data_IF_222635978847
#
_entry.id   IF_222635978847
#
_cell.length_a   1.000
_cell.length_b   1.000
_cell.length_c   1.000
_cell.angle_alpha   90.00
_cell.angle_beta   90.00
_cell.angle_gamma   90.00
#
_symmetry.space_group_name_H-M   'P 1'
#
loop_
_entity.id
_entity.type
_entity.pdbx_description
1 polymer ?
#
# COMPACT_ATOMS: atom_id res chain seq x y z
N UNK A 1 -7.89 -10.87 -16.05
CA UNK A 1 -7.84 -11.28 -14.66
C UNK A 1 -6.77 -10.07 -14.18
N UNK A 2 -6.29 -9.43 -13.97
CA UNK A 2 -5.23 -8.22 -13.18
C UNK A 2 -6.29 -7.06 -13.53
N UNK A 3 -6.25 -6.44 -14.46
CA UNK A 3 -7.23 -5.55 -14.42
C UNK A 3 -7.90 -4.99 -13.35
N UNK A 4 -9.46 -6.49 -14.10
CA UNK A 4 -10.47 -6.44 -13.44
C UNK A 4 -10.38 -6.64 -11.70
N UNK A 5 -9.45 -7.38 -10.97
CA UNK A 5 -9.14 -7.10 -9.90
C UNK A 5 -8.67 -6.10 -9.17
N UNK A 6 -7.93 -5.50 -9.96
CA UNK A 6 -7.24 -3.87 -8.95
C UNK A 6 -8.60 -2.74 -9.73
N UNK A 7 -9.12 -3.10 -10.31
CA UNK A 7 -10.70 -2.02 -10.56
C UNK A 7 -12.13 -2.60 -9.50
N UNK A 8 -12.22 -3.41 -9.04
CA UNK A 8 -12.83 -4.02 -7.78
C UNK A 8 -11.96 -3.55 -6.76
N UNK A 9 -10.61 -3.36 -6.64
CA UNK A 9 -9.89 -3.00 -5.14
C UNK A 9 -10.05 -1.40 -5.22
N UNK A 10 -10.04 -0.50 -6.43
CA UNK A 10 -10.59 0.67 -6.69
C UNK A 10 -11.68 0.94 -6.39
N UNK A 11 -12.75 0.15 -6.34
CA UNK A 11 -14.07 0.50 -6.22
C UNK A 11 -14.16 0.18 -4.48
N UNK A 12 -13.46 -0.61 -3.90
CA UNK A 12 -13.50 -0.94 -2.65
C UNK A 12 -12.36 -0.04 -1.52
N UNK A 13 -11.48 0.19 -2.40
CA UNK A 13 -10.81 1.64 -1.34
C UNK A 13 -12.01 2.94 -1.34
N UNK A 14 -12.64 3.45 -2.66
CA UNK A 14 -13.92 4.56 -2.80
C UNK A 14 -15.13 4.28 -1.77
N UNK A 15 -15.37 2.97 -1.67
CA UNK A 15 -16.43 2.12 -1.05
C UNK A 15 -16.10 2.72 0.61
N UNK A 16 -14.94 2.12 1.42
CA UNK A 16 -14.12 2.27 2.36
C UNK A 16 -14.39 4.02 2.69
N UNK A 17 -13.76 4.45 1.81
CA UNK A 17 -14.02 6.00 2.03
C UNK A 17 -15.54 6.69 2.26
N UNK A 18 -16.17 6.12 1.88
CA UNK A 18 -17.87 6.49 2.05
C UNK A 18 -18.22 5.72 3.61
N UNK A 19 -18.06 5.01 3.74
CA UNK A 19 -18.12 4.26 5.31
C UNK A 19 -17.48 4.55 6.40
N UNK A 20 -16.10 4.97 5.84
CA UNK A 20 -15.48 5.73 6.94
C UNK A 20 -16.44 7.29 7.33
N UNK A 21 -16.59 7.90 6.33
CA UNK A 21 -16.68 8.99 6.53
C UNK A 21 -18.36 8.92 7.46
N UNK A 22 -19.30 8.51 6.89
CA UNK A 22 -20.95 7.59 7.16
C UNK A 22 -20.91 8.07 8.48
N UNK A 23 -19.80 6.52 9.11
CA UNK A 23 -19.78 6.43 10.67
C UNK A 23 -18.66 7.13 11.17
N UNK A 24 -18.51 8.41 10.57
CA UNK A 24 -17.33 9.02 11.32
C UNK A 24 -16.20 8.41 12.04
N UNK A 25 -15.42 7.24 11.66
CA UNK A 25 -14.32 6.47 11.69
C UNK A 25 -13.14 6.84 11.64
N UNK A 26 -12.82 8.52 11.09
CA UNK A 26 -11.69 9.12 10.37
C UNK A 26 -10.06 8.71 11.03
N UNK A 27 -10.73 8.68 12.58
CA UNK A 27 -9.37 8.39 13.90
C UNK A 27 -9.74 6.83 13.83
N UNK A 28 -10.24 6.13 13.51
CA UNK A 28 -10.47 4.88 13.88
C UNK A 28 -8.77 4.06 13.08
N UNK A 29 -8.39 3.24 13.68
CA UNK A 29 -7.62 2.35 12.84
C UNK A 29 -7.80 1.36 11.98
N UNK A 30 -9.60 1.50 11.92
CA UNK A 30 -9.72 0.75 11.17
C UNK A 30 -10.07 0.22 9.43
N UNK A 31 -10.10 1.77 8.98
CA UNK A 31 -9.77 2.20 7.81
C UNK A 31 -7.82 1.99 7.19
N UNK A 32 -7.12 2.29 7.79
CA UNK A 32 -5.46 1.75 7.48
C UNK A 32 -5.65 0.57 7.73
N UNK A 33 -6.23 -0.61 8.84
CA UNK A 33 -6.25 -1.79 8.56
C UNK A 33 -6.71 -2.64 7.66
N UNK A 34 -7.99 -2.26 7.13
CA UNK A 34 -8.71 -2.65 6.19
C UNK A 34 -7.97 -2.26 4.56
N UNK A 35 -6.97 -1.56 4.49
CA UNK A 35 -6.39 -1.42 3.37
C UNK A 35 -5.03 -1.84 3.19
N UNK A 36 -4.28 -2.41 4.58
CA UNK A 36 -3.81 -3.11 4.60
C UNK A 36 -4.29 -5.32 4.30
N UNK A 37 -5.54 -5.27 4.85
CA UNK A 37 -5.76 -6.58 4.24
C UNK A 37 -6.13 -6.56 2.76
N UNK A 38 -6.94 -5.48 2.18
CA UNK A 38 -7.41 -5.72 1.10
C UNK A 38 -6.00 -6.09 -0.01
N UNK A 39 -4.52 -4.86 0.33
CA UNK A 39 -3.63 -5.02 -0.67
C UNK A 39 -3.38 -6.70 -0.72
N UNK A 40 -3.14 -6.89 0.58
CA UNK A 40 -2.89 -8.64 0.58
C UNK A 40 -3.54 -9.22 -0.18
N UNK A 41 -4.88 -9.02 0.08
CA UNK A 41 -5.94 -9.80 -0.77
C UNK A 41 -5.89 -9.78 -2.30
N UNK A 42 -5.67 -8.80 -2.69
CA UNK A 42 -5.72 -8.32 -4.38
C UNK A 42 -3.84 -8.71 -4.68
N UNK A 43 -3.14 -9.17 -3.65
CA UNK A 43 -1.63 -9.23 -3.92
C UNK A 43 -1.72 -11.12 -4.89
N UNK A 44 -2.44 -11.42 -3.84
CA UNK A 44 -3.34 -12.80 -4.12
C UNK A 44 -4.21 -13.10 -5.22
N UNK A 45 -4.91 -12.44 -5.13
CA UNK A 45 -5.97 -12.70 -6.53
C UNK A 45 -5.50 -12.28 -7.53
N UNK A 46 -4.81 -11.40 -8.16
CA UNK A 46 -4.16 -11.42 -9.66
C UNK A 46 -3.14 -12.16 -9.53
N UNK A 47 -3.17 -13.69 -8.64
CA UNK A 47 -1.91 -14.56 -9.34
C UNK A 47 -0.89 -14.35 -8.57
N UNK A 48 -0.63 -13.55 -8.09
CA UNK A 48 1.23 -13.73 -7.45
C UNK A 48 1.03 -14.39 -5.97
N UNK A 49 2.45 -15.09 -6.15
CA UNK A 49 2.65 -15.96 -4.64
C UNK A 49 4.02 -15.53 -3.77
N UNK A 50 3.82 -15.57 -2.81
CA UNK A 50 4.94 -15.00 -2.19
C UNK A 50 6.25 -15.85 -2.22
N UNK A 51 6.65 -15.98 -3.46
CA UNK A 51 7.97 -16.66 -3.96
C UNK A 51 8.80 -15.92 -5.09
N UNK A 52 9.98 -15.67 -5.24
CA UNK A 52 10.92 -14.97 -6.26
C UNK A 52 10.67 -15.41 -7.42
N UNK A 53 10.66 -16.97 -7.79
CA UNK A 53 10.61 -17.32 -9.18
C UNK A 53 8.99 -17.39 -9.84
N UNK A 54 8.01 -16.78 -8.53
CA UNK A 54 7.03 -16.61 -9.38
C UNK A 54 6.59 -15.27 -9.72
N UNK A 55 7.80 -14.31 -9.55
CA UNK A 55 7.64 -12.93 -10.13
C UNK A 55 7.49 -12.26 -11.70
N UNK A 56 6.09 -12.29 -12.24
CA UNK A 56 5.71 -12.13 -13.56
C UNK A 56 6.38 -11.42 -14.13
N UNK A 57 8.19 -11.35 -14.77
CA UNK A 57 8.82 -10.56 -15.61
C UNK A 57 8.64 -10.49 -16.55
N UNK A 58 7.35 -11.38 -17.52
CA UNK A 58 6.64 -11.23 -18.83
C UNK A 58 5.97 -9.83 -18.64
N UNK A 59 5.57 -9.34 -17.50
CA UNK A 59 4.73 -7.78 -17.11
C UNK A 59 5.52 -6.76 -17.81
N UNK A 60 6.87 -6.85 -17.92
CA UNK A 60 7.38 -5.75 -18.25
C UNK A 60 7.54 -5.66 -19.84
N UNK A 61 7.14 -6.37 -20.48
CA UNK A 61 7.46 -6.65 -21.94
C UNK A 61 5.84 -6.34 -22.84
N UNK A 62 4.97 -6.09 -21.68
CA UNK A 62 3.47 -5.72 -22.54
C UNK A 62 3.57 -4.48 -23.07
N UNK A 63 4.30 -3.18 -22.39
CA UNK A 63 4.45 -1.97 -22.95
C UNK A 63 6.09 -1.94 -23.43
N UNK A 64 6.95 -2.59 -23.45
CA UNK A 64 7.86 -2.35 -23.95
C UNK A 64 8.74 -3.49 -24.52
N UNK A 65 8.55 -2.98 -26.00
CA UNK A 65 10.05 -4.59 -26.56
C UNK A 65 10.87 -4.76 -26.24
N UNK A 66 11.97 -3.88 -25.49
CA UNK A 66 13.12 -4.13 -25.20
C UNK A 66 13.27 -3.70 -23.85
N UNK A 67 14.05 -4.51 -23.21
CA UNK A 67 14.62 -4.17 -21.27
C UNK A 67 15.64 -2.52 -21.60
N UNK A 68 14.63 -1.58 -21.29
CA UNK A 68 15.26 -0.46 -21.16
C UNK A 68 15.10 -0.07 -19.19
N UNK A 69 16.39 0.58 -18.93
CA UNK A 69 16.25 1.05 -17.60
C UNK A 69 15.97 2.76 -17.79
N UNK A 70 15.38 3.18 -16.65
CA UNK A 70 14.94 2.53 -15.61
C UNK A 70 13.58 1.98 -15.81
N UNK A 71 12.80 1.76 -16.24
CA UNK A 71 11.44 1.43 -17.01
C UNK A 71 11.23 0.26 -16.66
N UNK A 72 11.76 -0.70 -17.24
CA UNK A 72 11.34 -2.49 -17.27
C UNK A 72 11.58 -2.39 -15.91
N UNK A 73 12.50 -2.01 -14.72
CA UNK A 73 12.21 -2.88 -13.30
C UNK A 73 11.08 -2.03 -12.47
N UNK A 74 10.81 -0.81 -13.22
CA UNK A 74 9.71 0.25 -12.49
C UNK A 74 8.24 -0.84 -12.82
N UNK A 75 7.84 -1.34 -14.06
CA UNK A 75 6.98 -1.80 -14.51
C UNK A 75 6.81 -3.21 -13.83
N UNK A 76 7.88 -3.68 -13.56
CA UNK A 76 7.72 -5.32 -13.12
C UNK A 76 7.33 -4.76 -11.46
N UNK A 77 7.99 -3.80 -10.83
CA UNK A 77 7.28 -3.69 -9.07
C UNK A 77 5.82 -3.24 -9.47
N UNK A 78 5.49 -2.56 -10.01
CA UNK A 78 4.03 -1.28 -10.04
C UNK A 78 3.02 -2.95 -10.35
N UNK A 79 3.82 -3.96 -11.23
CA UNK A 79 2.55 -5.12 -11.56
C UNK A 79 2.73 -6.22 -10.12
N UNK A 80 3.79 -6.07 -9.78
CA UNK A 80 4.13 -7.51 -8.51
C UNK A 80 3.48 -6.37 -7.38
N UNK A 81 3.74 -5.25 -6.76
CA UNK A 81 3.04 -4.47 -5.76
C UNK A 81 2.12 -3.31 -6.06
N UNK A 82 1.27 -3.57 -6.82
CA UNK A 82 0.64 -2.68 -7.27
C UNK A 82 -0.70 -2.69 -6.75
N UNK A 83 -1.23 -3.74 -5.56
CA UNK A 83 -1.95 -3.85 -4.76
C UNK A 83 -2.06 -2.92 -3.48
N UNK A 84 -0.73 -3.57 -2.92
CA UNK A 84 -0.52 -2.98 -1.72
C UNK A 84 0.35 -1.39 -1.84
N UNK A 85 0.86 -1.04 -2.98
CA UNK A 85 1.16 0.41 -3.60
C UNK A 85 -0.29 1.75 -3.46
N UNK A 86 -1.20 1.13 -4.17
CA UNK A 86 -2.78 1.23 -4.58
C UNK A 86 -3.40 2.05 -2.50
N UNK A 87 -3.07 0.87 -1.97
CA UNK A 87 -3.18 0.90 -0.65
C UNK A 87 -2.83 1.70 0.03
N UNK A 88 -1.68 1.98 0.04
CA UNK A 88 -0.48 2.79 0.79
C UNK A 88 -0.88 4.30 0.47
N UNK A 89 -1.40 4.78 -1.16
CA UNK A 89 -1.83 5.93 -1.50
C UNK A 89 -2.77 6.35 -0.69
N UNK A 90 -3.77 5.20 -0.62
CA UNK A 90 -5.21 5.05 -0.38
C UNK A 90 -5.30 5.81 0.91
N UNK A 91 -4.29 5.61 2.02
CA UNK A 91 -4.24 5.50 3.65
C UNK A 91 -4.46 7.24 3.51
N UNK A 92 -3.52 8.26 3.31
CA UNK A 92 -3.75 9.53 3.61
C UNK A 92 -5.09 10.36 2.42
N UNK A 93 -5.36 9.71 1.59
CA UNK A 93 -6.86 9.85 0.73
C UNK A 93 -7.42 9.75 1.43
N UNK A 94 -7.82 8.46 2.78
CA UNK A 94 -9.05 8.57 3.12
C UNK A 94 -9.05 9.36 4.70
N UNK A 95 -8.01 9.89 4.96
CA UNK A 95 -8.07 11.19 6.01
C UNK A 95 -8.09 12.30 5.47
N UNK A 96 -8.16 12.83 4.34
CA UNK A 96 -8.35 13.63 3.91
C UNK A 96 -9.84 13.57 2.78
N UNK A 97 -10.16 12.74 3.15
CA UNK A 97 -11.71 12.31 2.40
C UNK A 97 -12.67 13.26 2.40
N UNK A 98 -13.11 14.02 1.93
CA UNK A 98 -14.48 15.33 2.10
C UNK A 98 -14.12 16.61 3.74
N UNK A 99 -12.63 16.21 3.70
CA UNK A 99 -12.23 17.00 5.02
C UNK A 99 -12.10 18.41 4.38
N UNK A 100 -12.69 19.50 5.48
CA UNK A 100 -12.29 20.90 4.64
C UNK A 100 -11.22 21.25 4.98
N UNK A 101 -10.58 21.83 4.66
CA UNK A 101 -9.48 22.64 4.37
C UNK A 101 -8.13 23.22 6.00
N UNK A 102 -9.36 23.98 6.48
CA UNK A 102 -9.00 24.67 7.82
C UNK A 102 -8.77 23.83 8.93
N UNK A 103 -9.29 22.46 9.09
CA UNK A 103 -9.35 21.65 10.17
C UNK A 103 -7.52 21.55 10.69
N UNK A 104 -7.46 22.19 12.42
CA UNK A 104 -6.42 22.21 13.14
C UNK A 104 -6.08 20.65 12.78
N UNK A 105 -4.82 20.03 13.16
CA UNK A 105 -4.24 18.45 13.39
C UNK A 105 -4.57 17.56 12.31
N UNK A 106 -4.53 18.19 11.23
CA UNK A 106 -5.13 17.28 9.91
C UNK A 106 -3.61 16.39 9.89
N UNK A 107 -2.03 17.00 10.08
CA UNK A 107 -1.14 16.25 10.05
C UNK A 107 -0.86 14.90 10.95
N UNK A 108 -1.47 15.83 11.97
CA UNK A 108 -1.09 14.48 13.45
C UNK A 108 -1.98 13.17 12.95
N UNK A 109 -2.99 13.46 12.13
CA UNK A 109 -4.42 12.19 11.86
C UNK A 109 -3.66 11.47 10.45
N UNK A 110 -3.39 12.73 10.17
CA UNK A 110 -2.68 11.71 8.73
C UNK A 110 -1.39 10.38 9.35
N UNK A 111 -0.61 11.09 9.70
CA UNK A 111 0.59 10.65 10.56
C UNK A 111 0.08 9.17 11.20
N UNK A 112 -0.96 9.71 12.31
CA UNK A 112 -1.36 8.35 12.88
C UNK A 112 -1.64 7.37 11.79
N UNK A 113 -2.73 7.76 10.66
CA UNK A 113 -3.23 6.59 10.09
C UNK A 113 -2.12 5.85 8.91
N UNK A 114 -0.98 6.49 9.07
CA UNK A 114 -0.03 5.80 8.23
C UNK A 114 1.02 5.16 9.11
N UNK A 115 1.12 5.61 10.13
CA UNK A 115 1.62 4.83 11.22
C UNK A 115 0.74 3.24 11.52
N UNK A 116 -0.01 3.70 11.69
CA UNK A 116 -1.17 1.81 12.04
C UNK A 116 -1.24 1.62 10.49
N UNK A 117 -1.36 1.87 9.07
CA UNK A 117 -1.01 0.79 8.39
C UNK A 117 0.61 0.36 8.17
N UNK A 118 1.47 1.37 8.62
CA UNK A 118 2.74 0.64 8.81
C UNK A 118 3.19 -0.69 9.22
N UNK A 119 2.35 -0.11 10.73
CA UNK A 119 2.58 -1.18 11.77
C UNK A 119 1.85 -2.16 11.39
N UNK A 120 0.69 -2.61 11.18
CA UNK A 120 -0.25 -3.64 10.30
C UNK A 120 0.94 -4.92 9.42
N UNK A 121 1.84 -3.86 8.59
CA UNK A 121 2.43 -4.76 7.37
C UNK A 121 3.67 -4.97 8.34
N UNK A 122 4.13 -4.67 9.36
CA UNK A 122 6.00 -4.58 9.90
C UNK A 122 4.98 -6.02 11.45
N UNK A 123 3.59 -5.91 11.81
CA UNK A 123 3.71 -7.41 12.54
C UNK A 123 3.74 -8.26 11.94
N UNK A 124 3.38 -7.95 10.69
CA UNK A 124 3.12 -9.43 9.98
C UNK A 124 4.35 -9.90 9.67
N UNK A 125 5.33 -9.03 9.30
CA UNK A 125 6.67 -9.44 8.71
C UNK A 125 7.54 -10.04 10.08
N UNK A 126 6.76 -9.23 11.07
CA UNK A 126 8.06 -9.97 12.30
C UNK A 126 7.32 -11.12 13.08
N UNK A 127 6.30 -11.71 12.82
CA UNK A 127 5.62 -12.47 12.77
C UNK A 127 6.20 -13.50 12.16
N UNK A 128 6.32 -13.46 10.62
CA UNK A 128 6.63 -14.64 9.77
C UNK A 128 8.31 -14.37 10.12
N UNK A 129 8.89 -13.65 10.14
CA UNK A 129 10.84 -13.64 10.65
C UNK A 129 10.98 -14.61 11.80
N UNK A 130 9.77 -14.54 12.97
CA UNK A 130 9.91 -15.35 14.31
C UNK A 130 9.39 -16.32 13.73
N UNK A 131 8.77 -16.64 12.55
CA UNK A 131 8.37 -18.33 12.63
C UNK A 131 9.45 -19.10 11.25
N UNK A 132 10.19 -18.10 10.71
CA UNK A 132 11.10 -18.60 9.80
C UNK A 132 12.55 -18.70 10.48
N UNK A 133 12.60 -18.06 11.65
CA UNK A 133 13.45 -18.68 12.58
C UNK A 133 13.70 -19.51 13.56
N UNK A 134 12.39 -19.95 14.27
CA UNK A 134 11.57 -20.99 15.21
C UNK A 134 11.57 -22.51 13.98
N UNK A 135 11.38 -22.21 13.24
CA UNK A 135 11.40 -23.30 11.91
C UNK A 135 12.57 -23.76 10.88
N UNK A 136 13.48 -23.26 11.53
CA UNK A 136 15.13 -23.34 11.01
C UNK A 136 15.17 -25.06 10.95
N UNK A 137 14.76 -25.81 11.17
CA UNK A 137 15.19 -27.06 10.68
C UNK A 137 14.17 -27.90 10.25
N UNK A 138 13.12 -27.11 9.76
CA UNK A 138 12.11 -27.86 9.48
C UNK A 138 12.19 -28.15 7.51
N UNK A 139 12.00 -29.08 6.86
CA UNK A 139 12.56 -29.35 5.95
C UNK A 139 11.49 -28.16 4.62
N UNK A 140 10.63 -27.47 5.27
CA UNK A 140 10.10 -26.57 4.04
C UNK A 140 10.91 -24.99 4.30
N UNK A 141 11.89 -25.11 5.03
CA UNK A 141 11.98 -23.84 5.31
C UNK A 141 12.67 -22.64 3.98
N UNK A 142 13.15 -23.20 3.01
CA UNK A 142 13.72 -22.82 1.80
C UNK A 142 12.50 -22.31 0.94
N UNK A 143 11.57 -23.60 1.14
CA UNK A 143 9.93 -23.58 -0.12
C UNK A 143 9.05 -22.75 0.37
N UNK A 144 8.56 -22.57 1.59
CA UNK A 144 7.63 -21.97 1.95
C UNK A 144 8.04 -20.59 3.09
N UNK A 145 8.71 -20.89 4.25
CA UNK A 145 9.03 -20.32 5.03
C UNK A 145 9.91 -18.72 5.14
N UNK A 146 11.04 -18.62 4.08
CA UNK A 146 12.19 -17.88 3.87
C UNK A 146 11.65 -17.63 2.62
N UNK A 147 10.94 -17.84 1.84
CA UNK A 147 10.26 -16.91 0.62
C UNK A 147 9.09 -15.79 1.18
N UNK A 148 8.40 -16.75 2.34
CA UNK A 148 7.26 -15.50 2.72
C UNK A 148 7.85 -14.55 3.14
N UNK A 149 9.04 -14.74 4.59
CA UNK A 149 9.45 -13.43 4.95
C UNK A 149 10.34 -12.27 4.23
N UNK A 150 11.17 -12.95 3.08
CA UNK A 150 11.67 -11.89 2.01
C UNK A 150 10.09 -11.23 1.28
N UNK A 151 9.66 -11.89 0.74
CA UNK A 151 8.65 -10.83 0.15
C UNK A 151 7.92 -10.25 1.07
N UNK A 152 7.70 -10.35 2.31
CA UNK A 152 6.88 -9.44 3.63
C UNK A 152 8.01 -8.72 3.78
N UNK A 153 9.14 -8.46 4.21
CA UNK A 153 10.28 -7.59 4.17
C UNK A 153 10.18 -6.34 2.86
N UNK A 154 10.36 -7.25 1.58
CA UNK A 154 9.92 -6.16 0.27
C UNK A 154 8.80 -5.37 0.50
N UNK A 155 7.77 -5.99 0.87
CA UNK A 155 6.13 -5.59 1.10
C UNK A 155 6.51 -4.24 2.07
N UNK A 156 6.96 -4.42 2.98
CA UNK A 156 7.36 -3.22 3.70
C UNK A 156 7.94 -2.35 3.69
N UNK A 157 8.90 -2.70 2.56
CA UNK A 157 10.45 -1.80 2.45
C UNK A 157 9.01 -0.45 1.12
N UNK A 158 8.65 -1.43 0.56
CA UNK A 158 7.83 -0.70 -0.81
C UNK A 158 6.78 0.15 -0.34
N UNK A 159 6.05 -0.54 1.04
CA UNK A 159 4.89 0.49 1.71
C UNK A 159 5.06 1.36 2.36
N UNK A 160 6.21 1.67 3.07
CA UNK A 160 6.81 2.30 3.62
C UNK A 160 7.60 3.29 3.13
N UNK A 161 8.40 3.23 1.74
CA UNK A 161 8.62 4.19 0.82
C UNK A 161 7.44 4.95 0.03
N UNK A 162 6.77 4.39 -0.55
CA UNK A 162 5.48 5.30 -0.94
C UNK A 162 4.51 5.84 0.03
N UNK A 163 4.38 5.09 0.93
CA UNK A 163 3.35 6.30 2.33
C UNK A 163 4.03 7.12 2.91
N UNK A 164 6.15 7.09 3.30
CA UNK A 164 6.30 8.26 3.79
C UNK A 164 6.44 9.64 2.39
N UNK A 165 6.62 9.03 0.74
CA UNK A 165 6.75 10.10 -0.38
C UNK A 165 5.07 10.68 -0.52
N UNK A 166 4.06 9.91 -0.43
CA UNK A 166 2.75 10.35 -0.43
C UNK A 166 2.33 11.18 0.86
N UNK A 167 2.62 11.31 2.27
CA UNK A 167 2.14 11.63 3.42
C UNK A 167 2.90 12.77 3.35
N UNK A 168 4.30 13.07 3.05
CA UNK A 168 5.09 14.93 2.56
C UNK A 168 4.96 15.16 1.29
N UNK A 169 4.94 14.69 0.53
CA UNK A 169 4.86 15.27 -0.76
C UNK A 169 3.09 15.03 -1.09
N UNK A 170 2.28 14.64 -0.88
CA UNK A 170 0.81 14.52 -1.43
C UNK A 170 0.22 15.15 -0.51
N UNK A 171 0.27 15.04 0.75
CA UNK A 171 -0.71 15.61 1.87
C UNK A 171 -0.57 17.91 1.19
N UNK A 172 1.05 17.94 1.18
CA UNK A 172 1.22 19.22 1.40
C UNK A 172 0.83 19.61 0.00
N UNK A 173 0.75 19.29 -1.31
CA UNK A 173 0.22 19.40 -2.63
C UNK A 173 -1.15 19.51 -2.71
N UNK A 174 -1.69 18.70 -2.50
CA UNK A 174 -3.45 18.68 -1.64
C UNK A 174 -3.68 20.05 -0.76
N UNK A 175 -3.07 19.96 0.18
CA UNK A 175 -3.37 21.62 1.19
C UNK A 175 -3.11 23.01 0.35
N UNK A 176 -1.98 22.67 -0.42
CA UNK A 176 -1.12 24.41 -1.26
C UNK A 176 -2.74 24.39 -2.19
N UNK A 177 -2.91 23.48 -3.14
CA UNK A 177 -3.84 23.33 -4.03
C UNK A 177 -5.09 24.01 -3.56
N UNK A 178 -5.83 23.13 -2.72
CA UNK A 178 -6.71 23.31 -1.90
C UNK A 178 -7.05 25.14 -1.27
N UNK A 179 -5.56 25.83 -0.77
CA UNK A 179 -5.60 26.79 -0.16
C UNK A 179 -5.57 27.36 -1.11
N UNK A 180 -5.14 27.65 -2.28
CA UNK A 180 -5.10 28.21 -3.55
C UNK A 180 -6.32 28.72 -4.20
N UNK A 181 -6.90 27.97 -4.40
CA UNK A 181 -8.38 27.48 -4.65
C UNK A 181 -9.74 28.63 -3.98
N UNK A 182 -9.25 28.36 -2.31
CA UNK A 182 -9.85 29.01 -1.64
C UNK A 182 -9.27 30.63 -1.58
N UNK A 183 -8.18 30.87 -1.99
CA UNK A 183 -7.76 32.26 -1.78
C UNK A 183 -7.34 32.60 -0.27
N UNK A 184 -6.45 30.75 0.40
CA UNK A 184 -5.94 31.22 2.11
C UNK A 184 -4.42 31.19 1.66
N UNK A 185 -4.19 30.99 0.29
CA UNK A 185 -2.70 31.57 0.27
C UNK A 185 -2.37 33.04 0.07
N UNK A 186 -1.92 33.73 0.83
CA UNK A 186 -2.07 35.18 1.41
C UNK A 186 -1.23 35.23 2.46
#
# INVERSE_FOLDING_TARGET
MGAGAIAILVWQIFSLFEIIDTNNLRQSPIGPVVLGLLGSFHFFKTGHQATLSSIQWESAFIPLAKIRYPWTPIIVILNTFGAQILCAIAVPCLVLWKVKPQKKGLLSVVTRAIATHILFYATINLATTMWAGHLRRHLMLYRIFSPRFMVGAVVLLVVDFVSIAIALWGTRMSMISTAEVFGFGG
#
